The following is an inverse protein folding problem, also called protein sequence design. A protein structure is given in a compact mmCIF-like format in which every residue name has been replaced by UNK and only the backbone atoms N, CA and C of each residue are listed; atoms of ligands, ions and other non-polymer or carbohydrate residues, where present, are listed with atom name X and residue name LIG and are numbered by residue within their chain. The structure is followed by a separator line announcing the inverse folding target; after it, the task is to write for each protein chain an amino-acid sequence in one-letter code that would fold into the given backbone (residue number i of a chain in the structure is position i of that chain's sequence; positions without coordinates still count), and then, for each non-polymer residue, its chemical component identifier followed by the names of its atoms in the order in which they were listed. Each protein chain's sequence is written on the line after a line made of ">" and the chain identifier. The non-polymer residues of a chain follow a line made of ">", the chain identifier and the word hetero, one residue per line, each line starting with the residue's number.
data_IF_027523881492
#
_entry.id   IF_027523881492
#
_cell.length_a   1.000
_cell.length_b   1.000
_cell.length_c   1.000
_cell.angle_alpha   90.00
_cell.angle_beta   90.00
_cell.angle_gamma   90.00
#
_symmetry.space_group_name_H-M   'P 1'
#
loop_
_entity.id
_entity.type
_entity.pdbx_description
1 polymer ?
#
# COMPACT_ATOMS: atom_id res chain seq x y z
N UNK A 1 35.42 -47.71 1.30
CA UNK A 1 35.09 -46.40 0.30
C UNK A 1 33.85 -45.70 1.11
N UNK A 2 34.57 -44.60 0.71
CA UNK A 2 33.94 -42.90 0.74
C UNK A 2 33.05 -43.07 -0.86
N UNK A 3 31.79 -42.95 -0.83
CA UNK A 3 31.12 -42.12 -2.21
C UNK A 3 30.82 -40.92 -1.30
N UNK A 4 31.14 -39.83 -2.57
CA UNK A 4 30.74 -38.66 -1.64
C UNK A 4 29.43 -38.23 -3.50
N UNK A 5 28.27 -37.90 -2.94
CA UNK A 5 27.31 -37.71 -4.23
C UNK A 5 27.36 -36.41 -4.08
N UNK A 6 27.59 -35.42 -5.09
CA UNK A 6 27.62 -34.16 -5.72
C UNK A 6 26.00 -33.76 -5.73
N UNK A 7 25.78 -32.61 -5.34
CA UNK A 7 24.78 -31.68 -4.73
C UNK A 7 24.95 -30.79 -6.06
N UNK A 8 24.21 -31.02 -7.28
CA UNK A 8 24.29 -29.69 -8.20
C UNK A 8 23.51 -28.54 -7.33
N UNK A 9 23.98 -27.25 -6.90
CA UNK A 9 23.42 -26.25 -6.86
C UNK A 9 23.69 -25.29 -7.99
N UNK A 10 22.57 -24.78 -8.24
CA UNK A 10 22.53 -23.55 -9.74
C UNK A 10 22.99 -22.66 -8.81
N UNK A 11 23.85 -21.42 -8.82
CA UNK A 11 24.29 -20.80 -7.99
C UNK A 11 24.11 -18.79 -8.90
N UNK A 12 23.90 -19.44 -10.33
CA UNK A 12 23.84 -18.22 -11.21
C UNK A 12 23.53 -16.42 -10.95
N UNK A 13 21.81 -16.45 -10.38
CA UNK A 13 21.31 -15.61 -10.21
C UNK A 13 21.51 -14.71 -9.21
N UNK A 14 22.07 -14.93 -8.11
CA UNK A 14 23.35 -13.99 -7.27
C UNK A 14 24.43 -13.41 -7.60
N UNK A 15 25.26 -14.15 -8.13
CA UNK A 15 26.39 -13.13 -8.54
C UNK A 15 26.54 -12.37 -9.96
N UNK A 16 24.99 -12.48 -10.35
CA UNK A 16 24.77 -11.83 -11.60
C UNK A 16 23.81 -10.33 -11.06
N UNK A 17 23.21 -10.89 -9.75
CA UNK A 17 22.20 -9.54 -9.46
C UNK A 17 23.70 -8.68 -8.55
N UNK A 18 24.67 -9.53 -7.89
CA UNK A 18 25.69 -8.53 -7.20
C UNK A 18 26.72 -8.20 -8.28
N UNK A 19 26.75 -7.83 -9.62
CA UNK A 19 27.37 -7.51 -10.31
C UNK A 19 27.20 -6.56 -11.41
N UNK A 20 25.71 -6.69 -11.52
CA UNK A 20 24.72 -5.63 -11.54
C UNK A 20 24.82 -3.97 -10.48
N UNK A 21 24.97 -4.50 -9.13
CA UNK A 21 24.87 -3.88 -8.41
C UNK A 21 26.97 -2.58 -8.21
N UNK A 22 27.60 -3.51 -9.23
CA UNK A 22 28.82 -3.31 -8.58
C UNK A 22 29.70 -2.42 -10.02
N UNK A 23 28.73 -2.27 -10.87
CA UNK A 23 28.97 -1.61 -11.93
C UNK A 23 28.59 0.39 -11.37
N UNK A 24 28.68 0.52 -10.37
CA UNK A 24 28.94 1.86 -9.78
C UNK A 24 29.42 2.90 -11.12
N UNK A 25 28.29 3.63 -12.18
CA UNK A 25 29.14 4.64 -13.10
C UNK A 25 29.71 5.95 -11.85
N UNK A 26 30.67 6.23 -11.68
CA UNK A 26 30.92 7.78 -11.21
C UNK A 26 29.77 8.64 -11.08
N UNK A 27 29.31 9.00 -10.21
CA UNK A 27 28.30 10.71 -10.74
C UNK A 27 28.86 11.51 -11.31
N UNK A 28 30.28 11.26 -12.03
CA UNK A 28 31.17 12.37 -13.15
C UNK A 28 31.31 11.40 -14.36
N UNK A 29 30.33 10.75 -14.69
CA UNK A 29 29.93 10.13 -15.95
C UNK A 29 28.47 9.80 -16.12
N UNK A 30 27.82 10.47 -15.32
CA UNK A 30 26.00 10.57 -16.08
C UNK A 30 26.00 11.65 -16.85
N UNK A 31 25.54 11.03 -18.04
CA UNK A 31 24.86 12.09 -19.45
C UNK A 31 23.38 12.96 -19.24
N UNK A 32 22.76 13.03 -18.10
CA UNK A 32 21.80 13.49 -17.32
C UNK A 32 22.31 14.58 -16.14
N UNK A 33 21.56 15.48 -16.25
CA UNK A 33 21.25 16.35 -14.69
C UNK A 33 20.57 15.59 -13.58
N UNK A 34 20.92 15.86 -11.97
CA UNK A 34 19.77 15.35 -11.35
C UNK A 34 20.22 16.60 -10.20
N UNK A 35 19.65 17.46 -9.19
CA UNK A 35 19.50 17.99 -8.16
C UNK A 35 18.26 18.35 -7.80
N UNK A 36 17.82 18.71 -6.40
CA UNK A 36 16.80 19.36 -6.01
C UNK A 36 16.21 20.69 -6.83
N UNK A 37 15.37 20.73 -7.27
CA UNK A 37 14.34 21.37 -7.88
C UNK A 37 14.58 21.11 -9.57
N UNK A 38 15.66 20.07 -10.00
CA UNK A 38 15.72 19.79 -11.29
C UNK A 38 14.68 18.72 -11.72
N UNK A 39 14.17 18.85 -12.69
CA UNK A 39 13.88 17.99 -13.56
C UNK A 39 14.30 17.24 -14.56
N UNK A 40 14.09 15.79 -14.54
CA UNK A 40 15.08 14.78 -14.94
C UNK A 40 14.76 15.02 -16.44
N UNK A 41 15.34 14.98 -17.53
CA UNK A 41 15.25 15.59 -19.21
C UNK A 41 16.55 14.03 -19.89
N UNK A 42 15.58 13.49 -20.95
CA UNK A 42 16.68 12.89 -21.58
C UNK A 42 17.00 13.54 -23.14
N UNK A 43 17.74 13.68 -23.30
CA UNK A 43 18.00 14.33 -24.44
C UNK A 43 17.70 13.39 -26.00
N UNK A 44 17.36 11.79 -25.44
CA UNK A 44 16.87 11.02 -26.63
C UNK A 44 15.46 10.47 -25.78
N UNK A 45 14.25 10.76 -27.05
CA UNK A 45 13.00 9.77 -26.65
C UNK A 45 13.02 8.58 -25.68
N UNK A 46 12.91 8.36 -24.53
CA UNK A 46 12.87 7.16 -24.04
C UNK A 46 11.57 6.28 -23.46
N UNK A 47 11.48 5.27 -23.57
CA UNK A 47 10.14 4.93 -23.38
C UNK A 47 10.38 3.32 -21.87
N UNK A 48 9.48 3.64 -20.60
CA UNK A 48 9.51 2.63 -19.38
C UNK A 48 8.39 1.59 -20.18
N UNK A 49 8.41 0.37 -19.83
CA UNK A 49 7.21 -0.37 -19.66
C UNK A 49 6.99 -0.27 -17.92
N UNK A 50 5.15 0.13 -18.14
CA UNK A 50 4.94 0.09 -16.57
C UNK A 50 3.39 -0.48 -16.73
N UNK A 51 3.15 -1.08 -15.39
CA UNK A 51 2.02 -1.75 -15.35
C UNK A 51 0.56 -0.39 -14.81
N UNK A 52 -0.20 -0.19 -15.43
CA UNK A 52 -1.44 0.42 -14.60
C UNK A 52 -2.64 -0.34 -14.18
N UNK A 53 -2.87 -0.14 -12.63
CA UNK A 53 -4.28 -0.01 -12.43
C UNK A 53 -5.51 -0.25 -12.84
N UNK A 54 -6.21 -0.49 -13.76
CA UNK A 54 -7.25 0.64 -14.60
C UNK A 54 -9.30 0.44 -13.16
N UNK A 55 -9.41 1.44 -12.71
CA UNK A 55 -10.36 1.63 -12.44
C UNK A 55 -11.88 1.48 -13.04
N UNK A 56 -12.26 0.96 -12.94
CA UNK A 56 -14.29 0.55 -13.64
C UNK A 56 -14.81 2.02 -13.57
N UNK A 57 -14.58 2.90 -12.87
CA UNK A 57 -15.08 3.76 -12.07
C UNK A 57 -14.89 4.97 -12.60
N UNK A 58 -13.68 5.13 -12.86
CA UNK A 58 -12.49 5.95 -13.63
C UNK A 58 -11.90 5.87 -14.55
N UNK A 59 -11.86 4.72 -15.55
CA UNK A 59 -11.22 4.01 -16.48
C UNK A 59 -10.29 5.00 -17.29
N UNK A 60 -8.90 4.38 -17.42
CA UNK A 60 -7.77 4.76 -18.54
C UNK A 60 -8.08 5.59 -19.85
N UNK A 61 -7.68 6.53 -19.79
CA UNK A 61 -7.45 7.27 -21.04
C UNK A 61 -6.10 7.90 -21.34
N UNK A 62 -6.16 7.06 -22.93
CA UNK A 62 -4.72 7.89 -23.31
C UNK A 62 -4.32 9.07 -23.04
N UNK A 63 -5.40 10.13 -23.47
CA UNK A 63 -5.17 11.57 -23.65
C UNK A 63 -5.52 12.36 -22.56
N UNK A 64 -5.10 11.92 -21.50
CA UNK A 64 -4.94 12.23 -20.23
C UNK A 64 -3.90 13.77 -20.11
N UNK A 65 -3.85 14.54 -19.75
CA UNK A 65 -2.97 15.63 -19.64
C UNK A 65 -1.69 15.30 -19.01
N UNK A 66 -2.13 14.32 -17.85
CA UNK A 66 -0.66 13.54 -17.12
C UNK A 66 0.39 13.01 -18.02
N UNK A 67 0.52 12.32 -19.36
CA UNK A 67 1.08 11.67 -20.09
C UNK A 67 1.85 12.57 -20.85
N UNK A 68 0.75 13.53 -21.58
CA UNK A 68 1.72 14.56 -22.48
C UNK A 68 2.61 15.33 -21.57
N UNK A 69 2.50 15.94 -20.08
CA UNK A 69 2.98 16.86 -18.98
C UNK A 69 4.55 15.98 -18.83
N UNK A 70 4.28 14.55 -18.60
CA UNK A 70 5.62 13.83 -18.31
C UNK A 70 6.49 13.91 -19.81
N UNK A 71 6.11 13.52 -20.80
CA UNK A 71 6.88 13.63 -22.47
C UNK A 71 7.11 14.97 -22.27
N UNK A 72 6.34 15.97 -22.15
CA UNK A 72 7.06 17.58 -22.46
C UNK A 72 7.93 17.86 -21.67
N UNK A 73 8.37 17.29 -20.38
CA UNK A 73 8.70 17.69 -19.28
C UNK A 73 10.13 16.84 -19.12
N UNK A 74 10.51 15.56 -19.57
CA UNK A 74 11.03 14.79 -19.40
C UNK A 74 11.46 14.09 -20.55
N UNK A 75 10.93 13.63 -21.80
CA UNK A 75 11.27 12.81 -23.33
C UNK A 75 11.19 11.73 -22.85
N UNK A 76 10.27 11.43 -22.11
CA UNK A 76 9.81 9.85 -21.26
C UNK A 76 8.73 9.58 -21.42
N UNK A 77 8.46 8.34 -22.16
CA UNK A 77 6.60 7.71 -22.67
C UNK A 77 6.96 6.63 -21.73
N UNK A 78 5.36 6.30 -21.63
CA UNK A 78 5.09 4.90 -21.21
C UNK A 78 4.71 3.85 -21.76
N UNK A 79 5.19 2.27 -21.99
CA UNK A 79 4.03 1.61 -22.54
C UNK A 79 3.29 0.91 -21.47
N UNK A 80 2.25 0.85 -21.11
CA UNK A 80 1.36 0.45 -20.26
C UNK A 80 0.40 -0.87 -20.78
N UNK A 81 1.23 -1.50 -19.81
CA UNK A 81 0.51 -2.95 -19.53
C UNK A 81 -1.49 -2.41 -18.51
N UNK A 82 -1.84 -1.75 -18.98
CA UNK A 82 -3.38 -1.80 -18.84
C UNK A 82 -4.13 -3.32 -17.52
N UNK A 83 -4.25 -3.42 -16.59
CA UNK A 83 -5.01 -4.30 -16.16
C UNK A 83 -6.13 -3.90 -15.09
N UNK A 84 -7.19 -4.50 -15.12
CA UNK A 84 -8.24 -4.07 -14.53
C UNK A 84 -8.04 -4.20 -12.84
N UNK A 85 -8.37 -3.43 -12.11
CA UNK A 85 -7.95 -3.28 -10.73
C UNK A 85 -8.27 -4.70 -9.30
N UNK A 86 -9.25 -5.18 -9.91
CA UNK A 86 -9.55 -6.54 -9.36
C UNK A 86 -8.98 -7.67 -9.60
N UNK A 87 -7.73 -7.66 -10.84
CA UNK A 87 -7.01 -8.40 -10.88
C UNK A 87 -5.13 -8.10 -11.12
N UNK A 88 -5.46 -6.90 -10.26
CA UNK A 88 -4.19 -6.21 -10.75
C UNK A 88 -2.55 -7.01 -9.90
N UNK A 89 -3.38 -7.09 -8.68
CA UNK A 89 -2.11 -7.96 -7.59
C UNK A 89 -1.53 -9.15 -8.16
N UNK A 90 -2.56 -9.84 -8.30
CA UNK A 90 -2.28 -11.48 -9.02
C UNK A 90 -1.62 -11.31 -10.69
N UNK A 91 -1.82 -10.21 -10.86
CA UNK A 91 -1.19 -10.31 -12.21
C UNK A 91 0.48 -9.65 -12.04
N UNK A 92 0.58 -8.82 -11.26
CA UNK A 92 1.58 -8.27 -10.35
C UNK A 92 2.90 -9.76 -10.53
N UNK A 93 1.72 -10.53 -9.28
CA UNK A 93 2.34 -11.92 -8.73
C UNK A 93 2.92 -12.80 -9.74
N UNK A 94 2.03 -12.72 -10.76
CA UNK A 94 2.30 -13.70 -11.96
C UNK A 94 3.46 -13.19 -12.92
N UNK A 95 3.69 -11.61 -13.02
CA UNK A 95 4.64 -11.27 -13.78
C UNK A 95 5.69 -11.09 -13.26
N UNK A 96 5.81 -11.12 -11.97
CA UNK A 96 7.39 -10.68 -10.77
C UNK A 96 7.55 -12.35 -10.85
N UNK A 97 7.16 -13.54 -10.94
CA UNK A 97 7.31 -14.91 -10.48
C UNK A 97 7.41 -15.32 -12.14
N UNK A 98 7.39 -15.17 -13.39
CA UNK A 98 7.73 -15.64 -14.19
C UNK A 98 9.09 -14.61 -15.34
N UNK A 99 9.91 -13.70 -14.03
CA UNK A 99 10.38 -12.51 -14.68
C UNK A 99 9.90 -11.62 -15.79
N UNK A 100 8.44 -11.59 -16.02
CA UNK A 100 8.17 -10.42 -17.48
C UNK A 100 7.97 -9.21 -16.55
N UNK A 101 8.01 -9.02 -14.98
CA UNK A 101 7.40 -7.89 -14.56
C UNK A 101 8.06 -6.54 -15.62
N UNK A 102 6.88 -5.33 -15.81
CA UNK A 102 7.61 -4.62 -16.69
C UNK A 102 8.74 -3.91 -15.18
N UNK A 103 9.22 -2.78 -16.07
CA UNK A 103 10.29 -1.81 -15.53
C UNK A 103 9.90 -1.35 -14.21
N UNK A 104 8.45 -0.89 -14.25
CA UNK A 104 7.52 -0.09 -13.30
C UNK A 104 6.09 -0.89 -12.84
N UNK A 105 6.09 -1.00 -11.52
CA UNK A 105 4.91 -1.01 -11.07
C UNK A 105 4.39 -0.58 -9.91
N UNK A 106 3.87 0.57 -9.77
CA UNK A 106 3.48 1.86 -9.35
C UNK A 106 2.60 1.64 -8.01
N UNK A 107 1.94 0.39 -8.29
CA UNK A 107 0.75 -0.13 -6.88
C UNK A 107 1.42 -1.58 -6.33
N UNK A 108 1.75 -1.12 -5.45
CA UNK A 108 2.26 -2.59 -4.87
C UNK A 108 1.71 -2.63 -3.00
N UNK A 109 1.02 -3.04 -2.18
CA UNK A 109 0.95 -2.63 -1.07
C UNK A 109 1.37 -3.99 -0.33
N UNK A 110 2.15 -4.99 -0.77
CA UNK A 110 3.06 -5.91 -0.09
C UNK A 110 4.16 -6.27 -0.53
N UNK A 111 5.52 -6.39 -0.58
CA UNK A 111 6.71 -7.11 -1.98
C UNK A 111 7.34 -7.82 -1.16
N UNK A 112 6.94 -8.61 0.49
CA UNK A 112 7.48 -9.16 1.26
C UNK A 112 8.18 -10.46 0.65
N UNK A 113 7.26 -10.91 -0.17
CA UNK A 113 7.54 -12.12 -1.38
C UNK A 113 8.74 -12.11 -2.11
N UNK A 114 8.86 -11.27 -2.90
CA UNK A 114 9.60 -10.49 -3.78
C UNK A 114 10.97 -10.19 -3.09
N UNK A 115 10.76 -9.49 -2.34
CA UNK A 115 12.19 -9.20 -1.53
C UNK A 115 12.90 -10.55 -0.78
N UNK A 116 12.57 -11.37 -0.50
CA UNK A 116 12.17 -12.54 0.56
C UNK A 116 13.34 -13.58 -0.51
N UNK A 117 12.60 -13.73 -2.08
CA UNK A 117 13.30 -14.94 -3.43
C UNK A 117 14.19 -13.80 -3.92
N UNK A 118 14.17 -12.37 -3.35
CA UNK A 118 15.25 -12.09 -4.24
C UNK A 118 15.01 -11.45 -5.86
N UNK A 119 13.71 -11.37 -6.28
CA UNK A 119 13.41 -10.94 -7.67
C UNK A 119 13.17 -9.68 -7.24
N UNK A 120 13.24 -8.65 -6.66
CA UNK A 120 13.11 -7.15 -6.49
C UNK A 120 14.69 -6.62 -6.24
N UNK A 121 14.76 -5.65 -6.42
CA UNK A 121 16.23 -4.99 -5.85
C UNK A 121 16.45 -3.63 -4.39
N UNK A 122 16.61 -3.06 -3.92
CA UNK A 122 16.65 -2.52 -2.96
C UNK A 122 16.59 -0.89 -4.00
N UNK A 123 15.17 -0.28 -3.58
CA UNK A 123 14.99 0.89 -4.59
C UNK A 123 16.02 1.78 -3.40
N UNK A 124 15.88 1.98 -2.32
CA UNK A 124 16.88 2.46 -1.36
C UNK A 124 18.57 2.65 -1.71
N UNK A 125 18.58 1.61 -2.26
CA UNK A 125 20.66 1.65 -3.31
C UNK A 125 20.41 3.17 -4.35
N UNK A 126 19.59 3.52 -5.04
CA UNK A 126 19.06 4.51 -5.82
C UNK A 126 18.92 5.66 -5.37
N UNK A 127 18.22 6.30 -4.14
CA UNK A 127 17.89 7.57 -4.09
C UNK A 127 18.62 8.55 -3.96
N UNK A 128 19.56 8.42 -3.84
CA UNK A 128 20.99 9.27 -4.82
C UNK A 128 20.54 10.82 -5.76
N UNK A 129 20.22 9.45 -6.70
CA UNK A 129 19.12 9.94 -7.67
C UNK A 129 18.16 10.44 -8.17
N UNK A 130 17.53 10.78 -6.76
CA UNK A 130 16.27 11.33 -6.64
C UNK A 130 16.23 12.02 -5.67
N UNK A 131 16.84 13.28 -5.63
CA UNK A 131 16.60 14.57 -4.84
C UNK A 131 15.52 15.51 -4.21
N UNK A 132 14.54 15.29 -5.45
CA UNK A 132 13.52 15.74 -5.13
C UNK A 132 12.50 14.89 -4.16
N UNK A 133 12.63 13.68 -4.16
CA UNK A 133 12.15 12.68 -3.41
C UNK A 133 12.65 12.67 -1.97
N UNK A 134 14.12 12.29 -1.55
CA UNK A 134 14.77 13.19 -0.60
C UNK A 134 14.62 14.36 0.26
N UNK A 135 14.56 15.42 -0.43
CA UNK A 135 14.04 16.49 -0.46
C UNK A 135 12.91 16.73 0.37
N UNK A 136 11.38 15.56 0.17
CA UNK A 136 10.09 15.68 0.67
C UNK A 136 10.31 14.92 1.88
N UNK A 137 11.22 13.96 1.96
CA UNK A 137 11.50 12.77 3.00
C UNK A 137 12.00 13.75 4.44
N UNK A 138 12.93 14.70 3.99
CA UNK A 138 13.27 15.58 5.10
C UNK A 138 12.64 16.55 5.19
N UNK A 139 11.97 17.23 4.25
CA UNK A 139 10.92 18.76 4.45
C UNK A 139 9.86 17.59 5.03
N UNK A 140 9.14 16.86 5.32
CA UNK A 140 8.17 16.30 5.84
C UNK A 140 8.51 15.37 7.32
N UNK A 141 9.73 15.15 7.37
CA UNK A 141 9.97 14.40 8.31
C UNK A 141 9.87 13.00 8.63
N UNK A 142 9.66 12.32 6.97
CA UNK A 142 9.23 11.14 6.81
C UNK A 142 10.50 9.92 7.24
N UNK A 143 11.59 10.48 7.82
CA UNK A 143 12.67 9.31 8.01
C UNK A 143 12.14 8.24 8.75
N UNK A 144 11.11 8.51 10.64
CA UNK A 144 11.23 7.59 10.77
C UNK A 144 9.96 6.51 10.27
N UNK A 145 8.68 7.09 9.15
CA UNK A 145 8.63 6.18 9.03
C UNK A 145 8.44 5.49 7.92
N UNK A 146 9.53 5.86 6.93
CA UNK A 146 10.58 5.38 6.42
C UNK A 146 10.80 3.79 6.70
N UNK A 147 11.30 4.39 7.71
CA UNK A 147 12.25 3.17 9.08
C UNK A 147 11.42 1.85 9.14
N UNK A 148 9.83 1.72 8.88
CA UNK A 148 8.87 1.05 9.66
C UNK A 148 8.92 0.08 8.02
N UNK A 149 9.30 0.54 6.90
CA UNK A 149 9.67 -0.31 5.61
C UNK A 149 11.14 -1.11 5.72
N UNK A 150 11.60 -1.14 6.19
CA UNK A 150 12.66 -1.57 5.79
C UNK A 150 12.93 -2.93 6.77
N UNK A 151 13.63 -4.00 5.49
CA UNK A 151 13.49 -5.24 5.76
C UNK A 151 14.90 -5.24 6.87
N UNK A 152 14.63 -6.20 6.84
CA UNK A 152 16.45 -7.33 7.75
C UNK A 152 17.72 -6.81 7.44
N UNK A 153 18.10 -6.44 6.16
CA UNK A 153 19.12 -6.05 5.18
C UNK A 153 19.29 -4.33 5.73
N UNK A 154 18.03 -3.77 6.04
CA UNK A 154 18.44 -2.19 6.59
C UNK A 154 17.47 -1.50 5.14
N UNK A 155 17.19 -1.85 4.19
CA UNK A 155 16.94 -1.29 3.37
C UNK A 155 15.42 -1.64 3.30
N UNK A 156 15.38 -0.63 2.20
CA UNK A 156 13.51 -0.80 1.68
C UNK A 156 13.59 -0.81 -0.01
N UNK A 157 12.38 -1.60 -0.18
CA UNK A 157 12.28 -1.88 -1.62
C UNK A 157 11.43 -0.99 -2.52
N UNK A 158 10.75 -0.44 -1.93
CA UNK A 158 9.77 -0.27 -2.19
C UNK A 158 9.49 1.87 -1.97
N UNK A 159 9.27 2.66 -2.90
CA UNK A 159 9.06 3.97 -2.33
C UNK A 159 7.60 4.57 -1.70
N UNK A 160 7.68 4.87 -0.40
CA UNK A 160 6.22 5.06 0.43
C UNK A 160 5.53 5.80 -0.49
N UNK A 161 4.44 5.73 -0.30
CA UNK A 161 3.21 7.09 -0.58
C UNK A 161 3.67 8.52 0.49
N UNK A 162 3.64 9.44 -0.34
CA UNK A 162 4.38 10.99 0.65
C UNK A 162 3.02 11.69 0.76
N UNK A 163 3.51 11.79 1.83
CA UNK A 163 2.04 13.16 2.73
C UNK A 163 2.90 14.16 3.37
N UNK A 164 2.11 15.04 2.69
CA UNK A 164 3.33 16.27 3.60
C UNK A 164 2.88 16.39 4.87
N UNK A 165 1.87 16.06 5.32
CA UNK A 165 1.25 15.61 6.64
C UNK A 165 0.37 14.69 6.63
N UNK A 166 0.50 14.27 7.70
CA UNK A 166 0.03 12.38 7.96
C UNK A 166 -1.57 12.74 7.62
N UNK A 167 -1.81 11.83 6.64
CA UNK A 167 -3.36 11.41 6.37
C UNK A 167 -4.45 10.78 7.29
N UNK A 168 -5.79 12.14 7.09
CA UNK A 168 -6.65 11.27 8.28
C UNK A 168 -6.88 9.92 7.78
N UNK A 169 -6.85 8.99 8.86
CA UNK A 169 -7.73 7.59 9.18
C UNK A 169 -8.66 7.59 8.74
N UNK A 170 -9.75 6.63 8.34
CA UNK A 170 -10.81 6.42 8.26
C UNK A 170 -11.91 6.44 9.45
N UNK A 171 -13.12 7.43 9.14
CA UNK A 171 -13.83 7.04 10.40
C UNK A 171 -15.32 6.75 9.58
N UNK A 172 -16.24 7.04 10.60
CA UNK A 172 -17.76 6.78 10.67
C UNK A 172 -18.54 8.32 9.77
N UNK A 173 -18.89 8.49 8.65
CA UNK A 173 -20.01 9.41 8.62
C UNK A 173 -21.07 9.01 8.26
N UNK A 174 -22.35 10.20 9.08
CA UNK A 174 -23.66 9.91 9.25
C UNK A 174 -23.92 10.81 8.22
N UNK A 175 -25.75 11.10 8.03
CA UNK A 175 -26.58 12.11 7.26
C UNK A 175 -26.88 12.31 8.69
N UNK A 176 -26.75 13.24 9.01
CA UNK A 176 -27.18 14.14 10.34
C UNK A 176 -28.79 14.40 10.25
N UNK A 177 -29.06 14.76 9.11
CA UNK A 177 -30.17 15.16 8.61
C UNK A 177 -31.20 13.80 8.51
N UNK A 178 -31.03 12.50 7.78
CA UNK A 178 -31.93 11.60 8.35
C UNK A 178 -31.85 10.97 9.47
N UNK A 179 -30.96 11.05 10.54
CA UNK A 179 -30.92 10.54 11.69
C UNK A 179 -31.69 11.32 12.86
N UNK A 180 -31.67 13.18 12.34
CA UNK A 180 -32.63 13.56 13.47
C UNK A 180 -34.21 13.37 13.03
N UNK A 181 -34.01 13.54 11.69
CA UNK A 181 -35.62 12.72 11.06
C UNK A 181 -36.23 11.75 11.93
N UNK A 182 -35.22 10.93 11.69
CA UNK A 182 -35.54 9.35 12.52
C UNK A 182 -35.21 9.63 14.25
N UNK A 183 -35.62 10.34 14.73
CA UNK A 183 -35.58 10.85 15.90
C UNK A 183 -34.73 10.31 16.73
N UNK A 184 -33.17 10.51 16.01
CA UNK A 184 -31.88 9.77 17.21
C UNK A 184 -31.65 11.90 17.10
N UNK A 185 -30.94 11.57 18.45
CA UNK A 185 -30.09 13.17 19.13
C UNK A 185 -28.64 12.71 18.68
N UNK A 186 -28.66 13.59 17.49
CA UNK A 186 -27.42 13.08 17.40
C UNK A 186 -26.11 14.07 17.96
N UNK A 187 -26.53 14.87 18.35
CA UNK A 187 -25.80 16.01 19.33
C UNK A 187 -25.61 15.10 20.90
N UNK A 188 -26.29 14.80 21.49
CA UNK A 188 -26.38 13.26 22.93
C UNK A 188 -25.28 12.17 22.16
N UNK A 189 -25.66 11.50 20.87
CA UNK A 189 -25.09 10.36 20.96
C UNK A 189 -23.57 10.83 20.74
N UNK A 190 -23.33 11.80 19.69
CA UNK A 190 -21.42 11.99 19.36
C UNK A 190 -21.09 11.98 20.36
N UNK A 191 -21.50 12.33 22.03
CA UNK A 191 -20.61 12.53 23.39
C UNK A 191 -20.02 11.01 23.34
N UNK A 192 -20.60 9.73 24.02
CA UNK A 192 -20.32 8.99 24.42
C UNK A 192 -20.52 7.60 24.10
N UNK A 193 -21.05 7.50 22.46
CA UNK A 193 -21.81 6.39 21.82
C UNK A 193 -21.10 5.05 21.99
N UNK A 194 -21.36 3.96 21.94
CA UNK A 194 -20.77 2.96 21.83
C UNK A 194 -21.51 1.97 20.57
N UNK A 195 -20.76 1.09 19.90
CA UNK A 195 -21.43 0.23 18.65
C UNK A 195 -23.09 -0.58 18.72
N UNK A 196 -23.30 -0.31 20.31
CA UNK A 196 -24.75 -0.82 20.51
C UNK A 196 -25.60 0.64 19.98
N UNK A 197 -24.95 1.57 20.97
CA UNK A 197 -26.18 2.38 20.49
C UNK A 197 -26.36 3.26 19.19
N UNK A 198 -25.09 3.15 18.25
CA UNK A 198 -24.70 3.43 16.95
C UNK A 198 -25.85 2.23 16.51
N UNK A 199 -25.83 0.98 16.69
CA UNK A 199 -26.92 -0.31 16.27
C UNK A 199 -28.28 0.52 16.65
N UNK A 200 -28.62 0.51 17.47
CA UNK A 200 -29.73 1.16 18.04
C UNK A 200 -29.92 2.62 16.93
N UNK A 201 -29.38 3.48 17.00
CA UNK A 201 -29.59 4.26 16.02
C UNK A 201 -30.35 4.78 14.42
N UNK A 202 -29.12 2.86 13.94
CA UNK A 202 -29.59 2.44 12.69
C UNK A 202 -30.51 2.02 12.55
N UNK A 203 -31.06 1.10 13.37
CA UNK A 203 -32.71 0.85 13.87
C UNK A 203 -33.52 1.50 13.43
N UNK A 204 -33.44 2.72 14.32
CA UNK A 204 -34.79 3.47 14.17
C UNK A 204 -34.32 4.50 12.47
N UNK A 205 -33.31 4.71 12.16
CA UNK A 205 -33.00 5.06 10.76
C UNK A 205 -33.72 3.92 9.76
N UNK A 206 -33.06 3.48 9.96
CA UNK A 206 -34.09 2.14 8.89
C UNK A 206 -35.59 1.90 9.10
N UNK A 207 -35.86 1.91 10.00
CA UNK A 207 -37.53 2.24 10.43
C UNK A 207 -38.24 3.51 9.50
N UNK A 208 -37.64 4.41 9.87
CA UNK A 208 -37.62 5.74 9.33
C UNK A 208 -37.57 5.37 7.60
N UNK A 209 -36.85 5.35 7.33
CA UNK A 209 -35.95 5.62 5.95
C UNK A 209 -36.55 4.40 4.87
N UNK A 210 -37.23 3.07 5.72
CA UNK A 210 -38.03 2.17 5.02
C UNK A 210 -37.01 1.39 4.04
N UNK A 211 -35.24 1.89 4.02
CA UNK A 211 -34.54 1.04 3.48
C UNK A 211 -33.99 -0.68 3.91
N UNK A 212 -33.89 -1.37 2.70
CA UNK A 212 -33.03 -2.60 2.62
C UNK A 212 -31.78 -1.99 3.94
N UNK A 213 -31.39 -1.60 3.79
CA UNK A 213 -29.93 -0.81 3.98
C UNK A 213 -29.88 0.50 4.18
N UNK A 214 -29.08 0.87 5.68
CA UNK A 214 -29.06 1.92 6.29
C UNK A 214 -27.20 2.27 6.42
N UNK A 215 -26.36 1.00 6.13
CA UNK A 215 -25.19 1.08 6.61
C UNK A 215 -24.36 0.66 4.56
N UNK A 216 -23.63 1.38 4.48
CA UNK A 216 -22.30 1.15 3.64
C UNK A 216 -21.37 1.41 3.98
N UNK A 217 -20.59 0.04 4.09
CA UNK A 217 -18.68 0.02 3.62
C UNK A 217 -18.74 -0.65 2.29
N UNK A 218 -18.40 0.27 1.77
CA UNK A 218 -17.59 0.12 -0.20
C UNK A 218 -16.69 -1.73 0.29
N UNK A 219 -16.48 -1.99 1.27
CA UNK A 219 -15.06 -3.11 0.98
C UNK A 219 -15.74 -3.84 2.08
N UNK A 220 -16.89 -4.72 1.87
CA UNK A 220 -17.74 -5.34 2.34
C UNK A 220 -17.71 -5.61 4.10
N UNK A 221 -17.99 -4.67 5.06
CA UNK A 221 -17.35 -4.65 6.55
C UNK A 221 -15.74 -4.42 6.66
N UNK A 222 -15.23 -4.70 5.64
CA UNK A 222 -13.91 -4.95 6.16
C UNK A 222 -12.87 -3.29 6.56
N UNK A 223 -13.55 -2.30 6.18
CA UNK A 223 -13.19 -1.15 6.88
C UNK A 223 -13.90 -0.96 7.81
N UNK A 224 -15.37 -0.98 7.92
CA UNK A 224 -15.95 -1.11 9.80
C UNK A 224 -15.54 -1.50 10.78
N UNK A 225 -14.65 -2.68 10.17
CA UNK A 225 -14.13 -4.41 11.37
C UNK A 225 -12.45 -3.41 11.90
N UNK A 226 -12.07 -2.67 11.23
CA UNK A 226 -11.18 -1.81 11.46
C UNK A 226 -11.01 -0.93 12.39
N UNK A 227 -12.14 -0.08 11.97
CA UNK A 227 -12.09 1.06 12.86
C UNK A 227 -12.96 0.70 14.56
N UNK A 228 -13.79 -0.66 14.08
CA UNK A 228 -13.63 -1.45 15.23
C UNK A 228 -13.13 -1.66 16.49
N UNK A 229 -12.04 -2.46 15.89
CA UNK A 229 -11.08 -3.56 16.35
C UNK A 229 -10.01 -2.46 17.37
N UNK A 230 -10.25 -1.89 17.31
CA UNK A 230 -9.20 -0.08 17.75
C UNK A 230 -9.78 -0.29 19.33
N UNK A 231 -10.80 0.07 19.53
CA UNK A 231 -11.63 -0.01 20.81
C UNK A 231 -11.31 -1.18 21.81
N UNK A 232 -11.28 -2.27 21.29
CA UNK A 232 -11.23 -3.56 21.74
C UNK A 232 -9.81 -4.14 21.80
N UNK A 233 -8.72 -3.40 21.34
CA UNK A 233 -7.55 -3.59 21.43
C UNK A 233 -7.40 -5.11 20.66
N UNK A 234 -7.57 -4.90 19.20
CA UNK A 234 -8.05 -6.11 18.62
C UNK A 234 -7.25 -5.95 17.74
N UNK A 235 -7.38 -6.87 16.09
CA UNK A 235 -6.90 -6.82 14.84
C UNK A 235 -7.91 -7.52 13.82
N UNK A 236 -8.83 -6.35 12.90
CA UNK A 236 -9.78 -7.04 12.33
C UNK A 236 -9.25 -5.89 10.96
N UNK A 237 -10.50 -6.47 10.16
CA UNK A 237 -10.85 -5.64 8.45
C UNK A 237 -10.19 -6.26 7.52
N UNK A 238 -10.71 -7.32 7.12
CA UNK A 238 -10.50 -7.70 5.15
C UNK A 238 -11.46 -7.69 4.61
N UNK A 239 -10.97 -7.20 3.44
CA UNK A 239 -12.46 -7.15 2.07
C UNK A 239 -11.99 -8.14 1.57
N UNK A 240 -13.45 -8.74 0.73
CA UNK A 240 -13.26 -9.67 -0.16
C UNK A 240 -12.79 -9.43 -1.15
N UNK A 241 -12.52 -8.28 -1.97
CA UNK A 241 -11.87 -7.75 -2.77
C UNK A 241 -10.22 -7.55 -2.83
N UNK A 242 -9.38 -8.20 -1.58
CA UNK A 242 -8.34 -8.54 -1.24
C UNK A 242 -7.71 -7.29 -0.32
N UNK A 243 -8.30 -6.48 0.24
CA UNK A 243 -8.25 -5.22 0.80
C UNK A 243 -8.05 -5.61 2.21
N UNK A 244 -6.39 -5.23 2.80
CA UNK A 244 -6.34 -5.74 4.29
C UNK A 244 -6.40 -4.65 5.00
N UNK A 245 -7.73 -4.03 6.02
CA UNK A 245 -7.71 -2.40 6.48
C UNK A 245 -6.86 -2.90 7.63
N UNK A 246 -6.58 -3.77 8.02
CA UNK A 246 -5.87 -3.68 9.61
C UNK A 246 -5.86 -5.19 10.34
N UNK A 247 -6.55 -5.86 9.79
CA UNK A 247 -6.09 -7.73 10.42
C UNK A 247 -4.67 -7.61 9.91
N UNK A 248 -4.11 -7.33 8.95
CA UNK A 248 -2.48 -7.63 9.00
C UNK A 248 -1.93 -9.18 8.80
N UNK A 249 -1.08 -9.56 9.66
CA UNK A 249 -1.09 -11.05 10.35
C UNK A 249 -1.55 -11.63 11.49
N UNK A 250 -2.54 -10.43 12.33
CA UNK A 250 -3.32 -10.80 13.18
C UNK A 250 -2.90 -10.81 14.66
N UNK A 251 -1.30 -10.64 14.61
CA UNK A 251 -0.48 -10.66 15.45
C UNK A 251 -0.35 -9.17 16.41
N UNK A 252 -0.46 -9.29 17.81
CA UNK A 252 0.06 -7.95 18.14
C UNK A 252 1.59 -8.47 19.49
N UNK A 253 1.81 -7.16 19.62
CA UNK A 253 2.86 -7.41 21.13
C UNK A 253 2.26 -6.81 22.38
N UNK A 254 2.55 -7.64 23.41
CA UNK A 254 2.10 -7.30 24.66
C UNK A 254 3.31 -6.95 25.12
N UNK A 255 3.17 -5.34 25.72
CA UNK A 255 4.78 -5.30 26.21
C UNK A 255 4.89 -5.23 27.89
N UNK A 256 3.92 -5.83 28.25
CA UNK A 256 4.12 -6.22 30.02
C UNK A 256 4.25 -7.87 29.90
N UNK A 257 4.29 -8.69 29.14
CA UNK A 257 4.73 -10.08 28.99
C UNK A 257 5.94 -10.06 27.86
N UNK A 258 6.05 -9.33 27.54
CA UNK A 258 7.06 -9.11 26.36
C UNK A 258 7.41 -10.32 25.20
N UNK A 259 5.56 -10.42 24.40
CA UNK A 259 5.65 -11.89 24.01
C UNK A 259 4.33 -11.23 22.62
N UNK A 260 4.30 -11.80 21.69
CA UNK A 260 3.56 -11.55 20.52
C UNK A 260 2.76 -12.64 20.62
N UNK A 261 1.14 -11.97 20.78
CA UNK A 261 0.11 -13.30 20.50
C UNK A 261 -0.73 -12.79 19.37
N UNK A 262 -1.45 -13.89 19.18
CA UNK A 262 -2.24 -14.01 17.96
C UNK A 262 -4.00 -13.36 18.57
N UNK A 263 -4.61 -12.03 18.03
CA UNK A 263 -5.57 -11.25 18.24
C UNK A 263 -7.23 -12.59 18.03
N UNK A 264 -6.88 -12.75 16.96
CA UNK A 264 -7.82 -13.82 16.54
C UNK A 264 -8.16 -14.80 17.72
N UNK A 265 -7.27 -15.32 18.95
CA UNK A 265 -7.74 -16.03 19.47
C UNK A 265 -7.76 -15.30 21.08
N UNK A 266 -8.19 -14.37 21.34
CA UNK A 266 -8.74 -13.61 22.50
C UNK A 266 -10.27 -12.97 22.60
N UNK A 267 -10.32 -13.24 23.69
CA UNK A 267 -11.86 -12.73 24.06
C UNK A 267 -12.16 -11.28 23.48
N UNK A 268 -11.03 -10.78 23.62
CA UNK A 268 -11.73 -9.10 22.75
C UNK A 268 -12.00 -9.52 21.63
N UNK A 269 -11.30 -9.89 20.16
CA UNK A 269 -11.52 -10.29 19.01
C UNK A 269 -13.04 -10.89 18.98
N UNK A 270 -13.41 -11.88 19.89
CA UNK A 270 -14.84 -12.23 20.54
C UNK A 270 -15.68 -11.21 20.19
N UNK A 271 -15.24 -10.45 21.19
CA UNK A 271 -16.41 -9.56 21.32
C UNK A 271 -16.53 -8.26 20.77
N UNK A 272 -15.65 -8.21 18.93
CA UNK A 272 -15.90 -7.36 18.33
C UNK A 272 -17.51 -7.46 17.76
N UNK A 273 -17.90 -6.30 17.30
CA UNK A 273 -19.70 -6.36 16.93
C UNK A 273 -19.42 -7.07 15.78
N UNK A 274 -20.47 -7.62 14.98
CA UNK A 274 -20.25 -8.50 14.08
C UNK A 274 -21.70 -8.39 13.78
#
# INVERSE_FOLDING_TARGET
>A
MIASLGACGGSGGAEESAKAAEEYEDPAELDYEYGEDVTFHSDEPVTYTMLFSDHENYPYKEDWRLWSAIEEKTNVTFDLTLVARTDYNDKVSALVNSGEAPWIIPKTYDASNYVDSGQIIPISDWVQYMPNYMKCVNDWGMEEELKTTYQLDGKYYRLPGMWEVAAGGYSLIIRKDVFEAAGVDVEELEKNWTWDDFYEALLKVKEYTGADYVWSDQYQLGSTMNISAVQYSSKAGNSTDGGDWGLRNGVKFDWDNNEFYFTNTTDTYRDLPR
#
